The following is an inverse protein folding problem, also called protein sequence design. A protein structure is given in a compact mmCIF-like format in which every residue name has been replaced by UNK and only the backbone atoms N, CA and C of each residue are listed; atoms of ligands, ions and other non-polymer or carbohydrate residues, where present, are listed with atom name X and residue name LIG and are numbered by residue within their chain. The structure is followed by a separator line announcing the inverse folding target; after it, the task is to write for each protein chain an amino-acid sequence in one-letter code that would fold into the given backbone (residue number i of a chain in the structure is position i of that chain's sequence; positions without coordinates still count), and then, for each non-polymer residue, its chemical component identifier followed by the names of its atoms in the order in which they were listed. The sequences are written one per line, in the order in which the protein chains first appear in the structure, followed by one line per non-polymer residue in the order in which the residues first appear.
data_IF_917223683058
#
_entry.id   IF_917223683058
#
_cell.length_a   1.000
_cell.length_b   1.000
_cell.length_c   1.000
_cell.angle_alpha   90.00
_cell.angle_beta   90.00
_cell.angle_gamma   90.00
#
_symmetry.space_group_name_H-M   'P 1'
#
loop_
_entity.id
_entity.type
_entity.pdbx_description
1 polymer ?
#
# COMPACT_ATOMS: atom_id res chain seq x y z
N UNK A 1 2.78 -14.02 -14.91
CA UNK A 1 2.78 -12.55 -13.07
C UNK A 1 0.73 -13.56 -13.16
N UNK A 2 1.09 -14.20 -11.61
CA UNK A 2 -0.44 -14.47 -11.49
C UNK A 2 -0.50 -13.64 -10.07
N UNK A 3 -0.10 -13.13 -9.20
CA UNK A 3 -0.52 -12.51 -8.44
C UNK A 3 -0.87 -11.09 -8.06
N UNK A 4 -2.32 -10.83 -8.30
CA UNK A 4 -3.07 -9.37 -7.87
C UNK A 4 -3.55 -9.62 -6.49
N UNK A 5 -3.13 -7.83 -6.26
CA UNK A 5 -3.01 -7.50 -4.90
C UNK A 5 -4.20 -6.07 -4.47
N UNK A 6 -3.97 -5.78 -3.71
CA UNK A 6 -5.22 -4.18 -3.19
C UNK A 6 -4.19 -3.30 -2.50
N UNK A 7 -4.25 -2.01 -2.88
CA UNK A 7 -3.77 -1.10 -2.32
C UNK A 7 -5.01 -0.16 -1.81
N UNK A 8 -5.57 0.17 -0.33
CA UNK A 8 -6.48 0.95 -0.39
C UNK A 8 -6.28 1.90 0.83
N UNK A 9 -7.00 3.32 0.50
CA UNK A 9 -6.16 3.97 1.46
C UNK A 9 -7.50 4.61 1.67
N UNK A 10 -8.64 3.65 1.93
CA UNK A 10 -10.46 4.29 2.40
C UNK A 10 -11.24 5.40 1.75
N UNK A 11 -10.92 5.45 0.55
CA UNK A 11 -10.79 7.06 -0.44
C UNK A 11 -12.83 7.38 0.05
N UNK A 12 -12.26 8.90 0.52
CA UNK A 12 -13.60 9.84 1.08
C UNK A 12 -13.99 10.50 0.05
N UNK A 13 -15.12 10.79 -0.59
CA UNK A 13 -15.75 11.08 -1.93
C UNK A 13 -16.82 12.87 -1.42
N UNK A 14 -16.78 13.63 -2.22
CA UNK A 14 -17.65 14.11 -1.40
C UNK A 14 -19.13 13.47 -1.38
N UNK A 15 -19.65 14.25 -0.38
CA UNK A 15 -21.12 14.12 0.06
C UNK A 15 -20.95 12.69 0.65
N UNK A 16 -19.82 12.26 1.12
CA UNK A 16 -19.50 10.68 1.53
C UNK A 16 -18.89 11.04 3.10
N UNK A 17 -18.52 10.32 3.74
CA UNK A 17 -18.11 10.27 4.97
C UNK A 17 -16.78 9.02 5.20
N UNK A 18 -15.77 9.26 6.40
CA UNK A 18 -14.67 8.28 6.51
C UNK A 18 -15.66 7.23 7.23
N UNK A 19 -16.53 7.09 8.23
CA UNK A 19 -17.44 5.99 8.12
C UNK A 19 -17.94 4.96 7.07
N UNK A 20 -18.47 5.98 5.83
CA UNK A 20 -18.73 5.21 4.55
C UNK A 20 -17.52 4.62 3.91
N UNK A 21 -16.51 5.55 4.09
CA UNK A 21 -15.41 4.88 3.23
C UNK A 21 -14.44 3.57 4.00
N UNK A 22 -14.69 3.74 5.66
CA UNK A 22 -14.13 2.04 6.14
C UNK A 22 -15.16 1.20 5.62
N UNK A 23 -16.31 1.77 5.63
CA UNK A 23 -17.27 0.37 5.36
C UNK A 23 -17.05 0.10 4.00
N UNK A 24 -16.61 0.74 2.88
CA UNK A 24 -16.46 0.57 1.54
C UNK A 24 -15.34 -0.08 1.53
N UNK A 25 -14.52 -0.01 2.52
CA UNK A 25 -12.95 -1.11 2.33
C UNK A 25 -13.25 -2.18 2.35
N UNK A 26 -14.02 -2.88 3.53
CA UNK A 26 -14.51 -3.70 4.39
C UNK A 26 -14.97 -4.71 3.47
N UNK A 27 -15.86 -3.94 2.19
CA UNK A 27 -16.70 -4.70 1.38
C UNK A 27 -15.99 -4.96 0.02
N UNK A 28 -14.79 -3.73 -0.20
CA UNK A 28 -13.81 -4.62 -1.18
C UNK A 28 -13.03 -5.53 -1.22
N UNK A 29 -12.41 -5.39 0.10
CA UNK A 29 -11.96 -6.95 1.17
C UNK A 29 -12.34 -7.72 0.84
N UNK A 30 -13.72 -8.07 1.40
CA UNK A 30 -14.22 -9.26 1.09
C UNK A 30 -14.71 -9.72 -0.56
N UNK A 31 -14.94 -8.72 -1.30
CA UNK A 31 -14.70 -9.20 -2.98
C UNK A 31 -13.66 -9.34 -3.04
N UNK A 32 -12.11 -8.75 -3.00
CA UNK A 32 -11.56 -9.07 -3.32
C UNK A 32 -11.07 -10.57 -2.59
N UNK A 33 -11.04 -11.02 -1.33
CA UNK A 33 -10.91 -12.13 -0.97
C UNK A 33 -11.70 -13.98 -1.67
N UNK A 34 -12.97 -12.79 -2.32
CA UNK A 34 -13.99 -14.00 -3.13
C UNK A 34 -13.15 -14.16 -4.43
N UNK A 35 -12.68 -13.07 -5.19
CA UNK A 35 -11.66 -12.93 -6.16
C UNK A 35 -10.81 -14.06 -6.38
N UNK A 36 -9.85 -13.78 -5.10
CA UNK A 36 -8.58 -14.74 -4.95
C UNK A 36 -7.68 -13.79 -5.46
N UNK A 37 -7.34 -12.53 -4.55
CA UNK A 37 -6.82 -11.42 -5.01
C UNK A 37 -5.35 -12.06 -3.54
N UNK A 38 -4.63 -11.86 -3.91
CA UNK A 38 -3.06 -12.38 -2.77
C UNK A 38 -3.53 -11.83 -1.79
N UNK A 39 -2.97 -10.18 -1.55
CA UNK A 39 -3.42 -9.50 -0.31
C UNK A 39 -4.13 -8.09 -0.32
N UNK A 40 -4.48 -7.76 0.86
CA UNK A 40 -5.46 -6.42 0.46
C UNK A 40 -4.35 -5.66 1.56
N UNK A 41 -3.58 -4.30 1.36
CA UNK A 41 -2.66 -3.39 2.49
C UNK A 41 -3.63 -2.06 1.79
N UNK A 42 -3.27 -1.36 3.49
CA UNK A 42 -4.29 -0.27 3.64
C UNK A 42 -2.99 0.40 3.90
N UNK A 43 -3.41 1.64 3.28
CA UNK A 43 -2.16 2.70 3.71
C UNK A 43 -2.38 3.34 4.90
N UNK A 44 -1.39 4.26 5.52
CA UNK A 44 -1.13 5.53 6.48
C UNK A 44 -1.21 6.76 5.63
N UNK A 45 -2.17 7.87 6.01
CA UNK A 45 -2.45 9.17 5.63
C UNK A 45 -2.69 9.92 6.65
N UNK A 46 -2.48 10.77 7.30
CA UNK A 46 -2.89 11.86 8.08
C UNK A 46 -3.10 13.36 7.35
N UNK A 47 -4.49 13.95 7.84
CA UNK A 47 -4.82 15.31 7.51
C UNK A 47 -4.71 14.92 5.90
N UNK A 48 -5.74 14.41 5.49
CA UNK A 48 -5.92 13.89 3.98
C UNK A 48 -7.50 13.67 3.79
N UNK A 49 -8.29 14.94 3.91
CA UNK A 49 -9.54 14.65 3.65
C UNK A 49 -10.28 13.58 2.93
N UNK A 50 -9.56 13.31 1.95
CA UNK A 50 -9.72 12.46 0.36
C UNK A 50 -9.44 10.97 1.19
N UNK A 51 -8.82 10.60 2.53
CA UNK A 51 -8.52 9.55 2.49
C UNK A 51 -9.07 9.42 4.39
N UNK A 52 -9.34 7.97 4.23
CA UNK A 52 -10.30 8.19 5.95
C UNK A 52 -9.06 6.45 7.04
N UNK A 53 -7.97 6.32 5.92
CA UNK A 53 -6.92 4.89 6.45
C UNK A 53 -6.08 6.45 7.02
N UNK A 54 -6.04 6.36 8.56
CA UNK A 54 -5.19 7.10 9.46
C UNK A 54 -4.54 5.76 10.37
N UNK A 55 -4.66 4.70 10.72
CA UNK A 55 -4.59 3.60 11.36
C UNK A 55 -4.70 2.12 10.82
N UNK A 56 -3.60 1.99 9.75
CA UNK A 56 -3.84 0.87 8.99
C UNK A 56 -3.56 -0.40 10.43
N UNK A 57 -3.25 -0.73 11.15
CA UNK A 57 -3.36 -1.79 12.00
C UNK A 57 -4.75 -2.04 12.90
N UNK A 58 -5.54 -1.07 12.81
CA UNK A 58 -7.02 -1.35 13.55
C UNK A 58 -8.07 -1.56 12.08
N UNK A 59 -7.73 -1.35 11.16
CA UNK A 59 -8.32 -1.66 9.94
C UNK A 59 -8.24 -3.55 9.21
N UNK A 60 -6.67 -3.19 9.61
CA UNK A 60 -6.20 -5.14 8.72
C UNK A 60 -7.10 -5.93 10.22
N UNK A 61 -7.16 -5.09 11.29
CA UNK A 61 -7.64 -6.43 12.33
C UNK A 61 -9.21 -6.67 11.52
N UNK A 62 -9.95 -5.50 11.54
CA UNK A 62 -11.47 -5.68 10.75
C UNK A 62 -11.43 -6.41 9.68
N UNK A 63 -10.79 -5.95 8.62
CA UNK A 63 -10.47 -6.57 7.28
C UNK A 63 -10.41 -8.00 6.97
N UNK A 64 -8.76 -8.73 8.39
CA UNK A 64 -8.72 -9.95 8.29
C UNK A 64 -9.62 -10.85 9.84
N UNK A 65 -11.08 -10.12 9.84
CA UNK A 65 -12.00 -11.03 10.57
C UNK A 65 -12.77 -11.28 9.90
N UNK A 66 -13.26 -10.64 8.37
CA UNK A 66 -14.47 -10.30 7.46
C UNK A 66 -14.04 -11.09 6.12
N UNK A 67 -12.42 -11.81 6.53
CA UNK A 67 -12.29 -12.02 4.96
C UNK A 67 -11.33 -13.92 5.69
N UNK A 68 -11.15 -14.31 4.59
CA UNK A 68 -10.63 -15.87 4.99
C UNK A 68 -9.53 -16.47 4.89
N UNK A 69 -9.27 -15.90 3.36
CA UNK A 69 -7.54 -16.29 2.42
C UNK A 69 -6.62 -15.19 2.56
N UNK A 70 -6.92 -14.03 1.77
CA UNK A 70 -6.80 -12.74 1.90
C UNK A 70 -5.53 -12.55 2.94
N UNK A 71 -4.24 -12.16 2.43
CA UNK A 71 -3.15 -11.80 3.06
C UNK A 71 -3.61 -10.52 3.58
N UNK A 72 -3.56 -9.86 4.86
CA UNK A 72 -3.99 -8.13 4.88
C UNK A 72 -2.57 -7.67 5.33
N UNK A 73 -2.33 -6.64 4.98
CA UNK A 73 -1.16 -5.53 5.26
C UNK A 73 -1.27 -4.39 5.91
N UNK A 74 -0.24 -3.58 5.70
CA UNK A 74 0.40 -2.24 5.87
C UNK A 74 0.71 -1.57 4.51
N UNK A 75 0.08 -0.56 3.53
CA UNK A 75 0.70 -0.31 2.85
C UNK A 75 0.98 0.77 2.89
N UNK A 76 1.90 1.69 3.72
CA UNK A 76 2.67 0.75 5.04
C UNK A 76 2.10 1.79 6.19
N UNK A 77 2.77 0.87 7.60
CA UNK A 77 2.82 2.07 8.19
C UNK A 77 4.16 3.09 7.84
N UNK A 78 3.85 4.58 8.56
CA UNK A 78 4.86 5.27 8.50
C UNK A 78 5.72 5.51 9.75
N UNK A 79 6.50 4.61 9.98
CA UNK A 79 7.72 4.04 10.83
C UNK A 79 7.68 5.19 11.57
N UNK A 80 8.19 6.45 10.69
CA UNK A 80 9.30 6.97 11.80
C UNK A 80 8.09 8.46 12.21
N UNK A 81 6.44 8.16 12.48
CA UNK A 81 5.18 8.20 13.28
C UNK A 81 5.50 7.80 14.51
N UNK A 82 5.99 6.06 14.70
CA UNK A 82 5.30 5.16 15.72
C UNK A 82 6.49 5.13 16.26
N UNK A 83 6.46 4.50 17.73
CA UNK A 83 7.38 3.65 18.25
C UNK A 83 7.62 2.39 17.89
N UNK A 84 9.02 1.89 17.75
CA UNK A 84 9.20 0.75 16.96
C UNK A 84 8.44 -0.56 17.97
N UNK A 85 8.23 -0.17 19.20
CA UNK A 85 8.04 -0.99 20.23
C UNK A 85 6.10 -1.58 20.08
N UNK A 86 5.67 -0.54 19.91
CA UNK A 86 4.02 -0.62 19.30
C UNK A 86 4.34 -0.94 18.38
N UNK A 87 4.46 -0.99 17.53
CA UNK A 87 4.32 -1.55 15.94
C UNK A 87 4.53 -2.96 15.71
N UNK A 88 5.54 -3.02 16.88
CA UNK A 88 6.15 -4.55 17.35
C UNK A 88 4.76 -5.20 17.95
N UNK A 89 4.36 -4.84 19.01
CA UNK A 89 3.25 -5.50 19.78
C UNK A 89 2.29 -5.22 18.88
N UNK A 90 1.70 -4.12 18.24
CA UNK A 90 0.02 -4.68 17.52
C UNK A 90 0.39 -5.79 16.24
N UNK A 91 1.62 -5.69 15.75
CA UNK A 91 1.51 -6.96 14.56
C UNK A 91 1.98 -7.95 15.21
N UNK A 92 2.07 -8.29 16.69
CA UNK A 92 2.07 -9.74 16.77
C UNK A 92 1.02 -10.17 17.33
N UNK A 93 0.02 -9.24 18.08
CA UNK A 93 -1.01 -8.89 18.36
C UNK A 93 -2.30 -9.46 16.99
N UNK A 94 -1.86 -9.29 15.81
CA UNK A 94 -2.49 -9.14 14.37
C UNK A 94 -2.01 -10.72 14.12
N UNK A 95 -1.24 -11.06 14.05
CA UNK A 95 -0.67 -12.37 13.65
C UNK A 95 -0.84 -13.67 14.52
N UNK A 96 -0.66 -13.20 15.93
CA UNK A 96 -1.21 -14.35 17.32
C UNK A 96 -2.66 -14.44 16.63
N UNK A 97 -3.85 -13.32 16.01
CA UNK A 97 -4.80 -13.36 16.04
C UNK A 97 -5.61 -14.40 14.40
N UNK A 98 -4.67 -14.21 13.61
CA UNK A 98 -4.97 -14.30 12.38
C UNK A 98 -3.58 -15.02 11.92
N UNK A 99 -3.17 -15.95 12.29
CA UNK A 99 -1.70 -17.00 12.14
C UNK A 99 -1.41 -16.95 9.98
N UNK A 100 -0.46 -16.43 10.08
CA UNK A 100 -0.14 -16.27 8.54
C UNK A 100 -0.46 -15.81 7.47
N UNK A 101 -1.76 -14.94 8.17
CA UNK A 101 -2.25 -13.88 7.22
C UNK A 101 -2.32 -12.64 6.62
N UNK A 102 -0.98 -11.60 8.30
CA UNK A 102 -0.88 -10.58 8.17
C UNK A 102 0.67 -10.58 7.52
N UNK A 103 0.43 -8.96 7.04
CA UNK A 103 2.10 -7.97 6.30
C UNK A 103 2.45 -7.18 7.10
N UNK A 104 3.86 -6.85 6.95
CA UNK A 104 3.89 -5.84 7.86
C UNK A 104 4.72 -4.69 6.59
N UNK A 105 4.01 -3.68 6.04
CA UNK A 105 4.88 -2.92 5.12
C UNK A 105 5.03 -1.82 5.63
N UNK A 106 5.93 -1.25 5.88
CA UNK A 106 7.02 -0.03 6.28
C UNK A 106 7.01 1.13 5.01
N UNK A 107 6.32 2.00 5.80
CA UNK A 107 7.09 3.74 4.22
C UNK A 107 7.75 4.04 5.70
N UNK A 108 8.76 4.84 4.72
CA UNK A 108 9.76 5.70 5.43
C UNK A 108 9.20 7.50 5.67
N UNK A 109 8.60 7.81 4.64
CA UNK A 109 7.75 9.31 4.88
C UNK A 109 7.35 9.36 5.43
N UNK A 110 6.76 10.37 6.03
CA UNK A 110 5.87 10.71 7.24
C UNK A 110 4.08 10.61 6.76
N UNK A 111 3.59 10.63 5.30
CA UNK A 111 2.51 10.37 5.27
C UNK A 111 1.58 11.19 5.44
N UNK A 112 2.34 12.58 5.68
CA UNK A 112 1.37 14.07 5.78
C UNK A 112 2.44 14.72 5.74
N UNK A 113 1.76 16.32 5.47
CA UNK A 113 2.26 17.61 5.59
C UNK A 113 3.20 17.86 7.51
N UNK A 114 4.28 18.45 6.88
CA UNK A 114 4.81 18.98 8.11
C UNK A 114 4.94 18.95 9.46
N UNK A 115 3.45 19.96 9.51
CA UNK A 115 2.61 20.32 10.67
C UNK A 115 1.88 19.28 11.30
N UNK A 116 1.54 18.06 11.27
CA UNK A 116 0.74 17.17 11.37
C UNK A 116 1.87 16.39 11.48
N UNK A 117 2.95 16.14 11.00
CA UNK A 117 4.17 15.25 11.39
C UNK A 117 5.02 15.31 12.42
N UNK A 118 4.63 16.83 12.87
CA UNK A 118 5.04 17.60 14.29
C UNK A 118 4.07 16.97 15.61
N UNK A 119 2.97 17.37 14.83
CA UNK A 119 1.80 16.81 15.90
C UNK A 119 1.69 15.25 16.30
N UNK A 120 1.90 14.38 15.32
CA UNK A 120 2.50 12.48 15.59
C UNK A 120 3.92 12.64 15.80
N UNK A 121 4.62 12.83 15.90
CA UNK A 121 6.28 12.60 16.80
C UNK A 121 6.23 13.77 17.76
N UNK A 122 5.84 14.29 18.45
CA UNK A 122 6.00 15.19 19.37
C UNK A 122 7.31 15.74 19.29
N UNK A 123 8.12 15.35 18.23
CA UNK A 123 9.67 16.54 18.60
C UNK A 123 9.27 17.87 17.93
N UNK A 124 10.14 18.89 18.74
CA UNK A 124 10.14 20.28 18.11
C UNK A 124 11.33 20.14 17.15
N UNK A 125 12.30 19.83 17.18
CA UNK A 125 13.53 19.57 16.02
C UNK A 125 12.92 18.69 14.93
N UNK A 126 12.62 19.73 13.78
CA UNK A 126 12.07 19.43 12.72
C UNK A 126 13.36 19.42 11.59
N UNK A 127 14.84 18.73 12.33
CA UNK A 127 16.06 19.00 11.69
C UNK A 127 15.96 17.60 11.18
N UNK A 128 15.98 17.73 9.67
CA UNK A 128 16.31 16.26 9.08
C UNK A 128 17.49 15.13 9.49
N UNK A 129 17.07 14.60 10.68
CA UNK A 129 17.57 13.55 11.60
C UNK A 129 16.18 12.31 10.50
N UNK A 130 16.71 11.95 9.39
CA UNK A 130 16.21 10.60 9.00
C UNK A 130 16.35 9.31 9.84
N UNK A 131 15.78 9.29 11.31
CA UNK A 131 15.53 8.16 12.19
C UNK A 131 14.89 6.98 11.63
N UNK A 132 14.73 6.58 10.53
CA UNK A 132 13.85 5.68 9.84
C UNK A 132 14.42 4.31 10.41
N UNK A 133 16.68 4.88 9.78
CA UNK A 133 17.01 3.47 9.89
C UNK A 133 16.90 3.08 11.18
N UNK A 134 17.66 3.77 12.13
CA UNK A 134 17.66 3.22 13.40
C UNK A 134 16.47 2.74 13.94
N UNK A 135 15.02 3.37 13.79
CA UNK A 135 14.05 2.73 14.10
C UNK A 135 13.35 1.56 13.51
N UNK A 136 13.87 1.24 12.71
CA UNK A 136 13.68 -0.04 11.74
C UNK A 136 14.56 -0.82 12.45
N UNK A 137 16.16 -0.36 12.70
CA UNK A 137 17.08 -1.28 13.60
C UNK A 137 16.72 -1.55 15.05
N UNK A 138 15.63 -1.12 15.69
CA UNK A 138 14.79 -0.95 16.92
C UNK A 138 13.61 -1.75 16.50
N UNK A 139 13.11 -2.26 15.61
CA UNK A 139 12.03 -2.86 15.80
C UNK A 139 12.64 -4.28 15.61
N UNK A 140 13.55 -4.33 14.45
CA UNK A 140 14.60 -6.00 14.24
C UNK A 140 14.85 -6.17 15.54
N UNK A 141 15.69 -5.35 16.69
CA UNK A 141 16.42 -5.91 17.76
C UNK A 141 15.39 -6.46 18.93
N UNK A 142 13.69 -5.70 18.79
CA UNK A 142 12.95 -5.73 19.15
C UNK A 142 12.52 -7.40 19.47
N UNK A 143 12.45 -7.48 17.56
CA UNK A 143 11.71 -8.79 17.52
C UNK A 143 12.79 -10.08 17.81
N UNK A 144 14.12 -10.24 17.56
CA UNK A 144 14.93 -10.67 17.27
C UNK A 144 15.41 -10.79 19.16
N UNK A 145 15.11 -9.70 19.95
CA UNK A 145 16.16 -9.91 21.46
C UNK A 145 17.37 -9.40 21.49
N UNK A 146 17.64 -8.73 20.32
CA UNK A 146 19.34 -8.71 20.11
C UNK A 146 19.66 -7.73 20.79
N UNK A 147 18.76 -6.52 21.66
CA UNK A 147 19.80 -5.09 22.28
C UNK A 147 20.97 -5.96 22.98
N UNK A 148 22.19 -5.39 22.93
CA UNK A 148 23.65 -5.22 23.57
C UNK A 148 23.33 -5.30 25.01
N UNK A 149 24.24 -5.95 25.86
CA UNK A 149 24.31 -5.79 26.94
C UNK A 149 24.95 -4.65 27.81
N UNK A 150 23.91 -4.16 28.40
CA UNK A 150 23.95 -2.44 29.10
C UNK A 150 23.05 -1.81 28.64
N UNK A 151 22.44 -2.17 27.36
CA UNK A 151 21.15 -1.47 26.73
C UNK A 151 20.09 -1.15 27.30
N UNK A 152 19.40 0.13 27.79
CA UNK A 152 17.98 0.05 28.17
C UNK A 152 16.91 -0.52 28.00
N UNK A 153 17.01 -1.01 26.80
CA UNK A 153 15.95 -2.24 26.06
C UNK A 153 16.33 -3.57 25.93
N UNK A 154 17.58 -4.10 26.44
CA UNK A 154 17.93 -5.35 26.90
C UNK A 154 17.05 -5.85 27.10
N UNK A 155 15.72 -5.78 28.29
CA UNK A 155 15.02 -6.95 29.22
C UNK A 155 13.58 -6.45 28.66
N UNK A 156 13.47 -5.36 27.75
CA UNK A 156 12.12 -5.16 27.42
C UNK A 156 11.81 -5.92 25.97
N UNK A 157 10.34 -6.39 25.77
CA UNK A 157 10.07 -7.93 25.24
C UNK A 157 8.68 -7.26 24.31
N UNK A 158 8.68 -6.93 23.16
CA UNK A 158 6.78 -7.04 22.31
C UNK A 158 5.78 -7.85 22.47
N UNK A 159 5.24 -7.90 23.05
CA UNK A 159 4.08 -8.66 23.65
C UNK A 159 2.82 -8.55 22.21
N UNK A 160 2.54 -10.03 22.28
CA UNK A 160 2.49 -11.65 22.70
C UNK A 160 4.51 -12.01 22.43
N UNK A 161 4.80 -12.48 23.48
CA UNK A 161 6.36 -12.60 23.31
C UNK A 161 6.20 -14.25 22.47
N UNK A 162 5.74 -15.10 22.27
CA UNK A 162 5.49 -16.24 22.11
C UNK A 162 5.24 -15.98 19.97
N UNK A 163 4.93 -14.85 19.23
CA UNK A 163 4.55 -15.11 18.32
C UNK A 163 5.18 -13.78 17.57
N UNK A 164 5.92 -14.30 16.32
CA UNK A 164 7.05 -13.64 15.61
C UNK A 164 6.24 -12.58 14.83
N UNK A 165 7.20 -11.28 14.79
CA UNK A 165 6.81 -10.62 13.17
C UNK A 165 6.46 -11.22 12.22
N UNK A 166 5.10 -10.78 11.53
CA UNK A 166 4.92 -11.18 10.20
C UNK A 166 5.65 -10.93 9.15
N UNK A 167 5.62 -11.50 7.97
CA UNK A 167 6.71 -10.76 6.97
C UNK A 167 6.98 -9.34 6.56
N UNK A 168 8.24 -8.38 6.74
CA UNK A 168 8.04 -7.32 6.52
C UNK A 168 8.14 -6.87 4.91
N UNK A 169 7.42 -5.50 4.80
CA UNK A 169 7.73 -5.24 3.12
C UNK A 169 8.54 -3.93 3.54
N UNK A 170 9.56 -3.27 2.59
CA UNK A 170 9.85 -2.12 2.82
C UNK A 170 9.41 -1.47 1.87
N UNK A 171 8.63 -0.05 1.81
CA UNK A 171 7.96 0.40 0.25
C UNK A 171 8.90 1.39 0.61
N UNK A 172 8.68 1.71 -1.15
CA UNK A 172 9.45 2.92 -1.71
C UNK A 172 9.42 3.49 -3.03
N UNK A 173 9.44 4.83 -3.43
CA UNK A 173 9.72 5.04 -4.59
C UNK A 173 11.08 5.59 -5.15
N UNK A 174 12.07 4.78 -4.62
CA UNK A 174 13.42 5.36 -5.01
C UNK A 174 14.27 3.86 -4.89
N UNK A 175 15.66 4.18 -5.34
CA UNK A 175 16.46 2.81 -4.81
C UNK A 175 17.14 3.10 -3.75
N UNK A 176 16.81 4.17 -2.42
CA UNK A 176 17.05 3.63 -0.75
C UNK A 176 16.30 2.92 -0.26
N UNK A 177 15.50 2.88 -0.56
CA UNK A 177 14.19 1.49 -0.03
C UNK A 177 14.75 0.09 -0.61
N UNK A 178 14.71 0.34 -1.95
CA UNK A 178 15.53 -0.80 -2.52
C UNK A 178 16.38 -1.75 -2.06
N UNK A 179 17.56 -1.07 -2.00
CA UNK A 179 18.65 -1.29 -1.22
C UNK A 179 18.62 -1.85 -0.09
N UNK A 180 17.79 -1.16 0.52
CA UNK A 180 18.14 -1.20 2.13
C UNK A 180 17.20 -2.97 2.86
N UNK A 181 16.15 -2.97 1.53
CA UNK A 181 15.22 -4.36 1.60
C UNK A 181 15.92 -5.25 1.27
N UNK A 182 16.93 -5.16 0.37
CA UNK A 182 18.13 -6.24 -0.54
C UNK A 182 19.19 -6.87 1.33
N UNK A 183 19.81 -5.73 1.61
CA UNK A 183 20.15 -5.59 2.58
C UNK A 183 20.08 -6.33 3.66
N UNK A 184 18.60 -6.20 3.84
CA UNK A 184 18.00 -6.50 5.31
C UNK A 184 17.43 -7.92 5.33
N UNK A 185 16.58 -8.49 3.82
CA UNK A 185 16.62 -9.86 3.15
C UNK A 185 14.93 -9.59 3.51
N UNK A 186 14.45 -8.79 3.19
CA UNK A 186 12.68 -7.86 3.28
C UNK A 186 12.05 -8.12 1.93
N UNK A 187 11.05 -8.15 1.91
CA UNK A 187 10.58 -7.57 0.47
C UNK A 187 10.01 -6.30 0.44
N UNK A 188 10.17 -6.23 -0.86
CA UNK A 188 10.42 -4.75 -1.43
C UNK A 188 8.75 -4.47 -2.09
N UNK A 189 8.25 -3.19 -2.30
CA UNK A 189 7.06 -2.63 -2.80
C UNK A 189 7.64 -1.22 -3.49
N UNK A 190 7.56 -1.55 -4.83
CA UNK A 190 7.95 0.02 -5.15
C UNK A 190 6.50 0.45 -6.06
N UNK A 191 6.47 2.01 -5.24
CA UNK A 191 5.35 2.79 -5.48
C UNK A 191 5.13 3.51 -6.80
N UNK A 192 5.10 2.70 -8.11
CA UNK A 192 5.14 3.31 -9.43
C UNK A 192 4.00 4.38 -9.52
N UNK A 193 2.90 4.40 -9.06
CA UNK A 193 1.82 5.11 -9.25
C UNK A 193 1.83 6.75 -8.70
N UNK A 194 3.10 7.02 -8.14
CA UNK A 194 2.99 8.14 -7.76
C UNK A 194 5.01 8.49 -8.04
N UNK A 195 5.64 7.84 -8.03
CA UNK A 195 7.15 7.25 -8.03
C UNK A 195 7.72 8.47 -9.38
N UNK A 196 8.88 9.09 -9.00
CA UNK A 196 9.74 10.12 -10.07
C UNK A 196 10.77 9.58 -10.56
N UNK A 197 10.98 7.72 -10.05
CA UNK A 197 12.38 7.30 -9.89
C UNK A 197 12.12 6.08 -11.14
N UNK A 198 12.75 5.54 -12.17
CA UNK A 198 12.78 4.40 -12.74
C UNK A 198 12.87 2.71 -11.64
N UNK A 199 11.44 2.47 -11.89
CA UNK A 199 10.90 1.27 -11.51
C UNK A 199 11.73 0.30 -11.63
N UNK A 200 12.29 -0.05 -12.77
CA UNK A 200 12.97 -1.03 -13.64
C UNK A 200 14.08 -1.15 -12.85
N UNK A 201 15.24 0.19 -12.72
CA UNK A 201 16.45 0.09 -12.10
C UNK A 201 16.14 -0.08 -10.55
N UNK A 202 15.50 0.08 -9.88
CA UNK A 202 15.22 0.01 -8.34
C UNK A 202 14.43 -1.18 -8.21
N UNK A 203 14.12 -1.92 -8.89
CA UNK A 203 13.46 -3.42 -8.78
C UNK A 203 14.65 -4.07 -9.12
N UNK A 204 15.50 -3.91 -9.97
CA UNK A 204 16.51 -4.54 -10.21
C UNK A 204 17.89 -4.56 -9.37
N UNK A 205 18.23 -3.52 -9.27
CA UNK A 205 18.91 -3.02 -7.55
C UNK A 205 18.32 -4.02 -6.65
N UNK A 206 17.47 -4.09 -6.12
CA UNK A 206 16.39 -4.91 -5.22
C UNK A 206 17.23 -5.98 -5.35
N UNK A 207 16.90 -7.17 -6.78
CA UNK A 207 17.25 -8.60 -6.75
C UNK A 207 18.45 -8.65 -6.67
N UNK A 208 19.46 -7.95 -7.67
CA UNK A 208 20.37 -8.22 -7.43
C UNK A 208 21.46 -8.01 -6.15
N UNK A 209 21.09 -7.38 -5.33
CA UNK A 209 21.52 -6.88 -3.82
C UNK A 209 21.18 -7.83 -2.72
N UNK A 210 20.07 -8.50 -2.96
CA UNK A 210 19.01 -9.47 -1.80
C UNK A 210 20.06 -10.53 -1.56
N UNK A 211 20.03 -10.21 -0.24
CA UNK A 211 20.05 -11.30 0.83
C UNK A 211 19.66 -12.08 1.87
N UNK A 212 19.30 -13.43 1.12
CA UNK A 212 18.25 -14.34 2.04
C UNK A 212 18.31 -14.05 3.63
N UNK A 213 17.54 -13.88 4.15
CA UNK A 213 16.75 -13.85 5.55
C UNK A 213 16.05 -15.44 6.06
N UNK A 214 15.98 -15.40 7.54
CA UNK A 214 14.92 -16.24 7.95
C UNK A 214 13.59 -16.40 7.29
N UNK A 215 13.06 -14.91 7.03
CA UNK A 215 11.62 -14.75 6.77
C UNK A 215 11.46 -14.73 5.08
N UNK A 216 12.86 -14.92 4.44
CA UNK A 216 12.52 -14.82 2.65
C UNK A 216 13.64 -15.41 2.34
N UNK A 217 13.87 -16.80 1.93
CA UNK A 217 15.37 -17.27 1.36
C UNK A 217 15.56 -16.57 -0.32
N UNK A 218 14.30 -15.98 -0.65
CA UNK A 218 14.44 -14.83 -2.47
C UNK A 218 13.63 -13.62 -2.39
N UNK A 219 14.54 -12.76 -3.18
CA UNK A 219 13.39 -11.18 -3.83
C UNK A 219 12.08 -11.78 -3.92
N UNK A 220 11.47 -10.89 -2.96
CA UNK A 220 9.86 -10.28 -2.99
C UNK A 220 9.91 -9.31 -3.55
N UNK A 221 9.44 -8.97 -4.95
CA UNK A 221 9.29 -7.38 -5.10
C UNK A 221 7.68 -7.44 -5.76
N UNK A 222 6.80 -6.11 -5.60
CA UNK A 222 5.84 -6.19 -5.32
C UNK A 222 6.13 -4.63 -6.27
N UNK A 223 4.98 -4.70 -7.21
CA UNK A 223 4.45 -3.27 -8.20
C UNK A 223 3.37 -2.57 -7.66
N UNK A 224 4.01 -1.30 -7.47
CA UNK A 224 2.29 -0.64 -6.58
C UNK A 224 2.14 0.40 -8.08
N UNK A 225 0.91 -0.10 -8.24
CA UNK A 225 0.37 0.65 -9.42
C UNK A 225 -1.12 1.50 -9.47
N UNK A 226 -1.43 2.43 -10.17
CA UNK A 226 -2.94 3.10 -10.33
C UNK A 226 -3.49 2.76 -11.34
N UNK A 227 -4.56 1.70 -11.42
CA UNK A 227 -5.55 1.52 -12.33
C UNK A 227 -6.82 1.85 -12.01
N UNK A 228 -7.56 2.04 -13.77
CA UNK A 228 -8.83 2.50 -13.64
C UNK A 228 -9.39 1.82 -14.79
N UNK A 229 -10.15 0.17 -14.39
CA UNK A 229 -10.61 -0.46 -15.40
C UNK A 229 -12.59 -0.37 -15.74
N UNK A 230 -12.45 -0.22 -16.34
CA UNK A 230 -13.83 -0.11 -17.21
C UNK A 230 -14.81 -1.23 -18.26
N UNK A 231 -15.71 -1.12 -18.64
CA UNK A 231 -16.44 -2.37 -19.76
C UNK A 231 -15.71 -1.10 -21.04
N UNK A 232 -15.52 0.33 -20.90
CA UNK A 232 -15.37 0.86 -22.29
C UNK A 232 -13.76 1.63 -22.00
N UNK A 233 -12.83 2.35 -22.76
CA UNK A 233 -11.64 3.25 -22.41
C UNK A 233 -12.63 4.41 -21.84
N UNK A 234 -13.87 4.81 -23.08
CA UNK A 234 -14.38 6.26 -22.80
C UNK A 234 -15.02 6.51 -20.78
N UNK A 235 -15.61 5.48 -20.88
CA UNK A 235 -16.02 5.12 -18.75
C UNK A 235 -14.80 5.28 -17.88
N UNK A 236 -14.07 4.35 -18.59
CA UNK A 236 -12.71 4.29 -17.73
C UNK A 236 -11.92 6.02 -17.74
N UNK A 237 -12.29 6.60 -18.73
CA UNK A 237 -11.25 7.90 -18.50
C UNK A 237 -12.14 8.88 -18.16
N UNK A 238 -13.54 8.30 -18.14
CA UNK A 238 -14.34 9.71 -17.30
C UNK A 238 -14.42 9.08 -15.69
N UNK A 239 -14.06 7.87 -14.93
CA UNK A 239 -13.91 7.61 -13.73
C UNK A 239 -12.89 8.07 -13.35
N UNK A 240 -11.65 8.10 -13.77
CA UNK A 240 -10.03 8.67 -13.68
C UNK A 240 -10.48 10.20 -13.69
N UNK A 241 -11.32 10.79 -13.52
CA UNK A 241 -11.24 12.28 -14.21
C UNK A 241 -10.97 12.47 -12.49
N UNK A 242 -12.15 12.06 -11.37
CA UNK A 242 -11.63 12.12 -10.25
C UNK A 242 -10.28 11.66 -9.67
N UNK A 243 -9.42 11.07 -10.15
CA UNK A 243 -7.62 11.31 -10.08
C UNK A 243 -7.52 12.55 -10.55
N UNK A 244 -7.61 13.15 -11.82
CA UNK A 244 -7.17 14.09 -12.18
C UNK A 244 -7.19 15.16 -11.54
N UNK A 245 -8.51 15.08 -11.06
CA UNK A 245 -9.41 16.96 -9.93
C UNK A 245 -8.28 17.03 -8.54
N UNK A 246 -8.22 15.60 -8.42
CA UNK A 246 -7.57 15.33 -7.30
C UNK A 246 -5.82 15.63 -6.96
N UNK A 247 -5.59 15.74 -8.19
CA UNK A 247 -4.43 15.58 -8.48
C UNK A 247 -4.02 17.20 -8.85
N UNK A 248 -4.78 17.76 -9.68
CA UNK A 248 -4.80 19.53 -9.78
C UNK A 248 -5.14 20.08 -8.77
N UNK A 249 -6.10 19.59 -7.50
CA UNK A 249 -6.08 20.12 -6.52
C UNK A 249 -4.87 20.25 -5.55
N UNK A 250 -4.51 18.92 -5.35
CA UNK A 250 -3.35 18.96 -4.73
C UNK A 250 -1.84 19.27 -5.26
N UNK A 251 -1.75 19.55 -6.09
CA UNK A 251 -0.95 20.54 -6.85
C UNK A 251 -0.99 22.54 -6.52
N UNK A 252 -1.99 22.75 -5.99
CA UNK A 252 -2.44 23.87 -5.61
C UNK A 252 -2.30 24.16 -3.59
N UNK A 253 -2.17 23.25 -3.44
CA UNK A 253 -2.03 22.98 -2.04
C UNK A 253 -3.85 23.07 -1.48
N UNK A 254 -4.59 22.41 -2.22
CA UNK A 254 -6.22 22.18 -2.22
C UNK A 254 -6.43 20.85 -1.40
N UNK A 255 -6.73 20.64 -0.46
CA UNK A 255 -6.79 19.09 -0.07
C UNK A 255 -8.28 19.19 0.42
N UNK A 256 -9.34 18.20 -0.42
CA UNK A 256 -10.12 18.43 -0.59
C UNK A 256 -10.78 16.66 -0.47
N UNK A 257 -12.55 16.08 -0.58
CA UNK A 257 -12.81 14.77 -0.71
C UNK A 257 -12.69 14.58 -2.27
N UNK A 258 -12.50 13.46 -2.58
CA UNK A 258 -12.52 12.94 -4.31
C UNK A 258 -13.86 13.86 -4.90
N UNK A 259 -13.53 14.02 -5.82
CA UNK A 259 -14.94 15.23 -6.42
C UNK A 259 -15.31 13.83 -7.93
N UNK A 260 -16.91 13.72 -7.67
CA UNK A 260 -17.33 13.24 -8.27
C UNK A 260 -16.46 13.41 -10.24
N UNK A 261 -17.25 12.53 -11.19
CA UNK A 261 -16.53 12.83 -12.46
C UNK A 261 -17.59 14.52 -13.12
N UNK A 262 -18.50 14.48 -12.46
CA UNK A 262 -19.39 15.62 -12.82
C UNK A 262 -19.00 17.26 -12.70
N UNK A 263 -18.16 16.72 -11.25
CA UNK A 263 -17.40 18.40 -10.47
C UNK A 263 -16.16 18.35 -11.50
N UNK A 264 -15.69 17.49 -11.66
CA UNK A 264 -14.43 17.22 -12.29
C UNK A 264 -14.59 17.91 -13.78
N UNK A 265 -15.33 17.97 -15.00
CA UNK A 265 -15.95 17.83 -15.55
C UNK A 265 -16.01 19.43 -15.54
N UNK A 266 -17.00 20.14 -14.89
CA UNK A 266 -16.71 21.34 -14.20
C UNK A 266 -16.11 22.67 -13.80
N UNK A 267 -14.62 21.49 -13.59
CA UNK A 267 -13.56 22.42 -12.99
C UNK A 267 -12.71 22.97 -13.89
N UNK A 268 -12.33 24.48 -13.63
CA UNK A 268 -12.03 25.33 -14.49
C UNK A 268 -10.51 25.36 -14.79
N UNK A 269 -9.95 23.90 -15.64
CA UNK A 269 -8.87 23.73 -15.63
C UNK A 269 -8.02 24.90 -16.21
N UNK A 270 -6.44 25.28 -15.91
CA UNK A 270 -5.85 25.69 -16.37
C UNK A 270 -4.44 25.18 -17.45
N UNK A 271 -4.39 25.80 -18.42
CA UNK A 271 -3.20 25.12 -19.50
C UNK A 271 -2.50 24.67 -18.96
N UNK A 272 -1.91 24.81 -17.61
CA UNK A 272 -0.62 24.35 -16.73
C UNK A 272 -1.75 22.97 -15.96
N UNK A 273 -2.79 23.26 -15.36
CA UNK A 273 -3.60 21.88 -14.90
C UNK A 273 -3.43 20.27 -16.06
N UNK A 274 -3.56 21.08 -17.26
CA UNK A 274 -4.04 19.98 -18.02
C UNK A 274 -2.51 19.45 -18.20
N UNK A 275 -1.55 20.48 -18.69
CA UNK A 275 -0.57 19.50 -19.28
C UNK A 275 0.34 18.68 -17.90
N UNK A 276 -0.32 18.96 -16.54
CA UNK A 276 0.21 18.11 -15.20
C UNK A 276 -0.20 16.92 -15.07
N UNK A 277 -1.83 17.08 -15.54
CA UNK A 277 -2.76 15.90 -15.55
C UNK A 277 -2.56 14.90 -16.64
N UNK A 278 -2.07 15.72 -17.59
CA UNK A 278 -1.37 14.21 -19.06
C UNK A 278 0.05 13.59 -18.41
N UNK A 279 0.63 14.24 -17.66
CA UNK A 279 2.15 13.95 -17.50
C UNK A 279 1.67 12.78 -16.38
N UNK A 280 0.98 12.97 -15.36
CA UNK A 280 0.15 11.74 -13.92
C UNK A 280 -0.28 10.88 -14.87
N UNK A 281 -1.47 11.30 -15.81
CA UNK A 281 -2.24 10.09 -16.55
C UNK A 281 -0.79 8.85 -17.31
N UNK A 282 0.61 9.29 -17.94
CA UNK A 282 1.35 8.42 -17.89
C UNK A 282 1.97 7.26 -17.17
N UNK A 283 0.71 7.63 -14.88
CA UNK A 283 0.95 6.37 -14.49
C UNK A 283 0.18 6.00 -14.17
N UNK A 284 -1.26 6.19 -14.63
CA UNK A 284 -2.23 5.82 -14.33
C UNK A 284 -3.03 4.90 -15.45
N UNK A 285 -3.06 3.73 -15.18
CA UNK A 285 -3.27 2.52 -16.55
C UNK A 285 -4.98 2.48 -16.47
N UNK A 286 -5.74 3.07 -17.26
CA UNK A 286 -7.09 3.54 -17.59
C UNK A 286 -7.65 2.87 -18.67
N UNK A 287 -8.71 2.19 -18.94
CA UNK A 287 -9.13 1.79 -20.41
C UNK A 287 -9.56 0.34 -19.84
N UNK A 288 -10.21 -0.53 -20.55
CA UNK A 288 -11.12 -1.79 -20.48
C UNK A 288 -9.68 -2.56 -20.28
N UNK A 289 -10.24 -3.68 -20.15
CA UNK A 289 -9.47 -4.77 -19.58
C UNK A 289 -7.92 -4.91 -20.09
N UNK A 290 -7.67 -4.98 -21.76
CA UNK A 290 -6.86 -5.02 -23.11
C UNK A 290 -6.15 -3.82 -22.77
N UNK A 291 -6.72 -2.54 -22.95
CA UNK A 291 -6.12 -1.82 -22.89
C UNK A 291 -5.27 -1.11 -21.97
N UNK A 292 -5.87 -1.81 -20.17
CA UNK A 292 -5.03 -1.50 -19.17
C UNK A 292 -3.57 -2.74 -19.44
N UNK A 293 -4.24 -3.77 -19.86
CA UNK A 293 -2.88 -5.21 -19.81
C UNK A 293 -2.17 -4.80 -20.47
N UNK A 294 -2.10 -4.18 -22.07
CA UNK A 294 -1.62 -3.47 -23.06
C UNK A 294 -0.40 -1.89 -22.32
N UNK A 295 -0.73 -1.97 -21.26
CA UNK A 295 0.14 -0.49 -20.99
C UNK A 295 0.94 -1.22 -19.95
N UNK A 296 -0.03 -2.04 -19.18
CA UNK A 296 1.09 -3.05 -17.90
C UNK A 296 2.26 -3.80 -18.30
N UNK A 297 1.61 -4.91 -19.29
CA UNK A 297 2.41 -6.19 -19.54
C UNK A 297 3.87 -5.56 -19.99
N UNK A 298 4.18 -4.79 -20.66
CA UNK A 298 5.88 -4.15 -20.85
C UNK A 298 6.39 -3.58 -19.41
N UNK A 299 5.64 -3.12 -18.44
CA UNK A 299 6.22 -2.76 -17.28
C UNK A 299 6.42 -3.91 -16.40
N UNK A 300 5.41 -4.67 -16.12
CA UNK A 300 5.31 -5.48 -15.56
C UNK A 300 6.96 -6.47 -15.51
N UNK A 301 6.86 -6.95 -17.46
CA UNK A 301 7.92 -7.84 -17.93
C UNK A 301 9.56 -7.38 -17.28
N UNK A 302 9.74 -5.54 -17.58
CA UNK A 302 10.83 -5.26 -17.33
C UNK A 302 11.09 -4.73 -16.37
N UNK A 303 10.15 -4.92 -15.20
CA UNK A 303 10.69 -4.65 -14.19
C UNK A 303 10.80 -6.42 -12.77
N UNK A 304 10.41 -7.22 -13.81
CA UNK A 304 10.00 -8.72 -13.48
C UNK A 304 9.57 -8.52 -12.13
N UNK A 305 8.49 -7.81 -12.10
CA UNK A 305 7.69 -7.72 -10.55
C UNK A 305 7.16 -9.31 -10.17
N UNK A 306 7.09 -9.67 -8.86
CA UNK A 306 6.37 -11.33 -8.35
C UNK A 306 4.83 -10.86 -8.35
N UNK A 307 4.44 -9.67 -8.28
CA UNK A 307 3.30 -9.17 -7.77
C UNK A 307 2.99 -8.35 -8.13
N UNK A 308 1.31 -7.81 -8.74
CA UNK A 308 1.08 -6.57 -9.23
C UNK A 308 -0.21 -6.05 -7.57
N UNK A 309 0.33 -4.77 -7.10
CA UNK A 309 -0.73 -4.26 -6.20
C UNK A 309 -1.24 -2.68 -6.81
N UNK A 310 -2.57 -3.01 -6.83
CA UNK A 310 -3.29 -2.19 -7.36
C UNK A 310 -4.07 -1.01 -6.60
N UNK A 311 -3.72 0.16 -6.65
CA UNK A 311 -4.66 1.39 -6.14
C UNK A 311 -6.05 1.82 -6.99
N UNK A 312 -7.13 1.59 -6.82
CA UNK A 312 -8.00 2.55 -7.57
C UNK A 312 -8.79 3.63 -6.97
N UNK A 313 -8.83 4.63 -7.39
CA UNK A 313 -8.93 6.15 -6.37
C UNK A 313 -10.31 6.92 -7.30
N UNK A 314 -11.35 6.35 -7.03
CA UNK A 314 -12.32 6.97 -8.25
C UNK A 314 -13.22 7.03 -6.83
N UNK A 315 -14.47 7.92 -7.99
CA UNK A 315 -15.35 8.25 -6.81
C UNK A 315 -16.79 7.55 -6.55
N UNK A 316 -17.21 6.42 -7.30
CA UNK A 316 -18.34 5.62 -7.29
C UNK A 316 -17.72 4.30 -7.11
N UNK A 317 -18.16 3.81 -5.46
CA UNK A 317 -17.70 3.06 -4.71
C UNK A 317 -18.54 1.27 -5.80
N UNK A 318 -19.54 1.18 -6.30
CA UNK A 318 -19.81 0.30 -7.54
C UNK A 318 -18.71 0.18 -8.62
N UNK A 319 -18.85 1.16 -9.24
CA UNK A 319 -17.61 1.28 -10.41
C UNK A 319 -16.25 1.33 -9.96
N UNK A 320 -16.07 1.29 -8.41
CA UNK A 320 -14.38 0.57 -7.74
C UNK A 320 -14.58 -0.41 -7.80
N UNK A 321 -15.30 -1.09 -7.47
CA UNK A 321 -15.67 -2.81 -7.14
C UNK A 321 -15.26 -3.25 -8.73
N UNK A 322 -16.01 -2.87 -9.54
CA UNK A 322 -16.53 -3.81 -11.04
C UNK A 322 -14.81 -3.39 -11.58
N UNK A 323 -13.93 -2.57 -11.24
CA UNK A 323 -12.79 -2.12 -11.83
C UNK A 323 -11.95 -2.91 -10.90
N UNK A 324 -12.01 -3.69 -10.27
CA UNK A 324 -11.34 -4.57 -9.41
C UNK A 324 -11.64 -5.95 -9.57
N UNK A 325 -12.76 -6.44 -10.31
CA UNK A 325 -13.58 -7.55 -11.40
C UNK A 325 -12.83 -7.53 -12.24
N UNK A 326 -12.87 -6.45 -12.79
CA UNK A 326 -12.33 -6.66 -14.25
C UNK A 326 -10.62 -6.93 -14.35
N UNK A 327 -9.75 -6.22 -13.48
CA UNK A 327 -8.56 -6.28 -13.29
C UNK A 327 -8.38 -7.61 -13.36
N UNK A 328 -9.15 -8.57 -11.91
CA UNK A 328 -8.99 -10.15 -11.46
C UNK A 328 -9.26 -11.10 -12.86
N UNK A 329 -10.22 -10.60 -13.35
CA UNK A 329 -10.27 -11.13 -14.97
C UNK A 329 -9.07 -11.25 -16.28
N UNK A 330 -8.63 -9.95 -16.16
CA UNK A 330 -7.63 -9.68 -17.26
C UNK A 330 -6.56 -10.24 -16.55
N UNK A 331 -5.93 -10.98 -15.27
CA UNK A 331 -4.78 -10.95 -14.81
C UNK A 331 -4.95 -12.66 -14.59
N UNK A 332 -6.00 -13.25 -14.69
CA UNK A 332 -6.09 -14.61 -14.47
C UNK A 332 -6.03 -14.94 -13.43
N UNK A 333 -6.32 -14.44 -12.39
CA UNK A 333 -6.19 -14.78 -10.46
C UNK A 333 -7.20 -15.59 -10.35
N UNK A 334 -6.22 -17.07 -10.46
CA UNK A 334 -8.04 -18.19 -10.29
C UNK A 334 -8.02 -18.14 -9.16
N UNK A 335 -9.86 -18.30 -9.45
CA UNK A 335 -10.40 -18.77 -8.05
C UNK A 335 -9.61 -20.25 -7.88
N UNK A 336 -8.80 -19.74 -6.63
CA UNK A 336 -8.29 -20.60 -6.49
C UNK A 336 -8.59 -21.22 -5.03
N UNK A 337 -9.17 -23.01 -5.53
CA UNK A 337 -9.68 -23.77 -5.00
C UNK A 337 -9.27 -23.60 -3.22
N UNK A 338 -10.04 -24.30 -2.29
CA UNK A 338 -10.10 -23.93 -0.80
C UNK A 338 -8.81 -24.43 -0.47
N UNK A 339 -7.56 -23.64 0.05
CA UNK A 339 -6.24 -25.05 0.96
C UNK A 339 -7.11 -25.52 1.21
N UNK A 340 -6.27 -27.22 1.11
CA UNK A 340 -6.69 -28.17 1.81
C UNK A 340 -6.48 -28.34 3.16
N UNK A 341 -7.02 -28.13 4.48
CA UNK A 341 -6.91 -28.35 5.72
C UNK A 341 -5.53 -29.24 5.47
N UNK A 342 -4.38 -28.99 6.18
CA UNK A 342 -3.60 -30.19 6.95
C UNK A 342 -4.25 -30.80 7.87
N UNK A 343 -4.13 -32.24 7.20
CA UNK A 343 -4.38 -33.10 8.24
C UNK A 343 -3.51 -33.01 9.67
N UNK A 344 -4.08 -32.98 10.58
CA UNK A 344 -3.79 -33.52 11.80
C UNK A 344 -3.05 -34.44 12.26
N UNK A 345 -1.87 -34.25 13.11
CA UNK A 345 -1.19 -35.65 13.47
C UNK A 345 -0.23 -34.82 14.91
#
# INVERSE_FOLDING_TARGET
MDALSVLDLSPVTTGGSGASALRNSLDLARLADRLGYTRYWVAEHHNLPSVASSAPDIMIGQIAAVTERIRVGSGGVMLPNHAPLNVAERFHMLEARFPGRIDLGIGRAPGTDPITSLALRRRRDIRDDDDFLERLQELILFEQRGFPEGHPFRNVRAMPADVALPPIYLLGSSGYSAELAAAIGAGFAFAHHFATHDAVAAMTSYRKGFRPSPALDRPRAILGVAAVAADTDAEADRLATTIDLNFARRQKGEYLPLASPDEAAAYPYTPSDRERIRLNRGRVFTGTVATVRKGLDPLIEATGADELMVTTMIYDHGARRHSYELLAQAIGVASSAPFGAAAGA
#
